data_IF_184718159918
#
_entry.id   IF_184718159918
#
_cell.length_a   1.000
_cell.length_b   1.000
_cell.length_c   1.000
_cell.angle_alpha   90.00
_cell.angle_beta   90.00
_cell.angle_gamma   90.00
#
_symmetry.space_group_name_H-M   'P 1'
#
loop_
_entity.id
_entity.type
_entity.pdbx_description
1 polymer ?
#
# COMPACT_ATOMS: atom_id res chain seq x y z
N UNK A 1 58.49 28.53 -42.15
CA UNK A 1 60.25 28.74 -41.75
C UNK A 1 60.48 29.75 -41.53
N UNK A 2 61.20 30.10 -40.45
CA UNK A 2 62.15 30.97 -40.34
C UNK A 2 61.91 32.56 -39.73
N UNK A 3 62.59 33.19 -39.32
CA UNK A 3 63.15 33.30 -37.95
C UNK A 3 63.05 35.06 -37.37
N UNK A 4 63.33 35.00 -36.30
CA UNK A 4 63.83 36.02 -35.73
C UNK A 4 64.83 36.88 -36.06
N UNK A 5 65.09 38.46 -35.91
CA UNK A 5 66.22 38.99 -35.79
C UNK A 5 65.99 40.17 -34.92
N UNK A 6 67.04 40.24 -34.11
CA UNK A 6 67.64 40.92 -33.13
C UNK A 6 68.05 42.31 -33.97
N UNK A 7 68.09 43.35 -33.40
CA UNK A 7 68.95 44.39 -32.76
C UNK A 7 69.35 45.17 -32.16
N UNK A 8 70.61 45.54 -31.46
CA UNK A 8 70.78 46.68 -30.36
C UNK A 8 71.18 47.79 -30.61
N UNK A 9 70.93 48.58 -29.83
CA UNK A 9 71.82 50.04 -29.74
C UNK A 9 71.60 50.41 -28.12
N UNK A 10 72.63 50.81 -27.45
CA UNK A 10 73.02 51.60 -26.38
C UNK A 10 73.29 53.22 -26.28
N UNK A 11 72.65 53.59 -25.17
CA UNK A 11 73.22 54.98 -24.63
C UNK A 11 72.89 55.47 -23.58
N UNK A 12 73.79 55.57 -22.67
CA UNK A 12 73.78 56.47 -21.90
C UNK A 12 73.03 56.86 -20.73
N UNK A 13 73.81 56.52 -19.43
CA UNK A 13 73.32 57.28 -18.17
C UNK A 13 73.33 58.56 -17.84
N UNK A 14 72.15 58.61 -16.76
CA UNK A 14 72.14 60.06 -16.37
C UNK A 14 71.59 59.42 -15.01
N UNK A 15 72.72 59.64 -14.03
CA UNK A 15 72.27 59.30 -12.20
C UNK A 15 71.73 60.72 -12.04
N UNK A 16 70.85 60.67 -11.59
CA UNK A 16 69.86 61.88 -11.13
C UNK A 16 69.58 60.64 -9.43
N UNK A 17 70.20 61.08 -8.21
CA UNK A 17 70.31 60.45 -7.30
C UNK A 17 68.89 61.50 -6.77
N UNK A 18 67.50 60.86 -6.44
CA UNK A 18 66.59 61.35 -6.36
C UNK A 18 66.46 60.42 -4.77
N UNK A 19 66.27 61.32 -3.75
CA UNK A 19 65.83 60.81 -2.09
C UNK A 19 64.79 60.07 -2.37
N UNK A 20 64.98 58.53 -2.36
CA UNK A 20 64.27 57.30 -1.69
C UNK A 20 63.27 58.38 -1.15
N UNK A 21 62.50 58.30 -1.04
CA UNK A 21 60.97 58.04 -0.32
C UNK A 21 60.41 56.91 -0.27
N UNK A 22 60.92 55.43 0.60
CA UNK A 22 60.38 54.37 0.69
C UNK A 22 58.84 54.80 0.55
N UNK A 23 58.19 55.11 -0.69
CA UNK A 23 57.21 54.16 -0.81
C UNK A 23 57.32 52.98 -0.75
N UNK A 24 56.67 52.49 0.25
CA UNK A 24 56.65 51.12 0.31
C UNK A 24 55.83 50.62 -0.42
N UNK A 25 55.37 50.37 -2.11
CA UNK A 25 54.56 50.02 -2.82
C UNK A 25 54.44 48.94 -2.10
N UNK A 26 53.23 48.98 -1.30
CA UNK A 26 52.35 47.64 -0.65
C UNK A 26 52.18 47.20 -1.68
N UNK A 27 52.58 46.12 -2.14
CA UNK A 27 52.18 45.16 -3.15
C UNK A 27 50.98 45.24 -3.21
N UNK A 28 49.90 45.64 -4.08
CA UNK A 28 48.39 45.55 -4.19
C UNK A 28 47.94 43.94 -4.44
N UNK A 29 47.23 43.90 -3.09
CA UNK A 29 47.04 42.39 -3.02
C UNK A 29 45.67 41.51 -4.35
N UNK A 30 46.43 40.67 -4.66
CA UNK A 30 45.58 40.41 -5.99
C UNK A 30 43.94 39.67 -5.60
N UNK A 31 43.01 40.76 -6.45
CA UNK A 31 41.66 40.59 -6.23
C UNK A 31 41.42 39.37 -6.01
N UNK A 32 40.24 39.08 -5.00
CA UNK A 32 39.46 38.26 -4.44
C UNK A 32 38.52 38.12 -5.76
N UNK A 33 38.28 37.11 -6.64
CA UNK A 33 37.37 36.90 -7.92
C UNK A 33 36.53 35.30 -7.09
N UNK A 34 35.80 35.69 -6.98
CA UNK A 34 34.50 34.51 -6.73
C UNK A 34 33.63 33.87 -8.16
N UNK A 35 33.79 33.01 -8.32
CA UNK A 35 33.15 31.98 -9.41
C UNK A 35 33.09 31.13 -9.31
N UNK A 36 31.96 29.92 -9.59
CA UNK A 36 31.72 28.58 -9.69
C UNK A 36 31.28 27.78 -10.91
N UNK A 37 31.29 26.84 -11.17
CA UNK A 37 30.34 25.84 -11.97
C UNK A 37 29.81 24.78 -11.57
N UNK A 38 28.69 24.45 -12.08
CA UNK A 38 27.77 23.31 -11.73
C UNK A 38 27.37 21.98 -12.32
N UNK A 39 27.38 20.95 -12.06
CA UNK A 39 26.54 19.83 -12.48
C UNK A 39 25.68 18.89 -11.96
N UNK A 40 24.47 18.88 -12.75
CA UNK A 40 23.25 18.17 -12.09
C UNK A 40 23.28 16.77 -12.33
N UNK A 41 23.10 15.75 -11.25
CA UNK A 41 23.59 14.53 -10.85
C UNK A 41 22.56 14.16 -12.01
N UNK A 42 22.88 12.97 -12.86
CA UNK A 42 22.22 12.38 -13.91
C UNK A 42 21.04 11.45 -13.71
N UNK A 43 21.25 10.90 -12.09
CA UNK A 43 20.60 10.01 -11.76
C UNK A 43 19.53 10.93 -10.55
N UNK A 44 19.65 11.37 -10.17
CA UNK A 44 18.99 12.63 -9.10
C UNK A 44 19.13 14.28 -9.81
N UNK A 45 18.08 14.65 -10.36
CA UNK A 45 18.02 15.99 -11.11
C UNK A 45 18.05 16.81 -9.77
N UNK A 46 17.58 16.61 -8.57
CA UNK A 46 17.41 17.71 -7.57
C UNK A 46 18.98 17.93 -6.82
N UNK A 47 19.86 16.79 -7.38
CA UNK A 47 21.26 16.99 -6.73
C UNK A 47 22.30 17.65 -7.33
N UNK A 48 23.12 18.63 -7.15
CA UNK A 48 24.05 19.50 -7.75
C UNK A 48 25.35 19.36 -7.36
N UNK A 49 26.41 19.19 -8.19
CA UNK A 49 27.20 19.35 -7.75
C UNK A 49 28.31 20.74 -7.81
N UNK A 50 28.66 21.42 -7.14
CA UNK A 50 29.46 22.38 -7.56
C UNK A 50 30.65 22.36 -6.96
N UNK A 51 31.35 23.19 -8.34
CA UNK A 51 32.70 23.60 -8.55
C UNK A 51 33.28 24.60 -8.31
N UNK A 52 34.38 25.24 -7.04
CA UNK A 52 34.86 26.27 -7.22
C UNK A 52 35.92 26.56 -8.06
N UNK A 53 35.64 28.10 -8.75
CA UNK A 53 36.74 28.25 -9.47
C UNK A 53 36.98 30.12 -9.14
N UNK A 54 36.87 30.50 -7.46
CA UNK A 54 37.26 31.35 -6.89
C UNK A 54 38.65 31.34 -6.97
N UNK A 55 39.24 32.73 -7.15
CA UNK A 55 40.95 33.07 -6.85
C UNK A 55 40.91 34.07 -5.69
N UNK A 56 42.55 33.80 -4.98
CA UNK A 56 42.80 34.45 -4.38
C UNK A 56 41.97 34.61 -2.91
N UNK A 57 41.57 33.75 -2.23
CA UNK A 57 40.20 33.61 -0.87
C UNK A 57 41.24 32.65 0.09
N UNK A 58 40.32 32.94 1.09
CA UNK A 58 41.03 32.16 2.40
C UNK A 58 40.01 31.25 2.61
N UNK A 59 38.65 31.93 3.06
CA UNK A 59 37.50 31.66 2.99
C UNK A 59 36.61 31.34 2.02
N UNK A 60 35.67 30.71 1.87
CA UNK A 60 34.03 30.40 1.03
C UNK A 60 33.20 30.33 2.17
N UNK A 61 32.10 30.93 1.77
CA UNK A 61 30.45 30.71 1.75
C UNK A 61 29.99 30.46 0.73
N UNK A 62 28.95 29.12 0.95
CA UNK A 62 28.07 29.01 -0.05
C UNK A 62 26.21 29.28 0.66
N UNK A 63 25.60 30.30 -0.08
CA UNK A 63 24.23 29.89 0.02
C UNK A 63 23.31 29.28 -1.24
N UNK A 64 22.71 28.88 -0.78
CA UNK A 64 21.55 27.43 -1.69
C UNK A 64 21.05 28.30 -2.56
N UNK A 65 20.23 29.57 -1.79
CA UNK A 65 18.64 30.34 -2.37
C UNK A 65 17.64 29.57 -1.82
N UNK A 66 17.54 28.02 -0.88
CA UNK A 66 16.87 27.37 -0.78
C UNK A 66 16.62 27.59 0.98
N UNK A 67 17.22 28.44 1.62
CA UNK A 67 16.89 28.32 3.07
C UNK A 67 17.86 27.14 3.74
N UNK A 68 18.44 26.82 3.37
CA UNK A 68 19.19 25.49 3.97
C UNK A 68 20.55 26.32 4.69
N UNK A 69 21.06 25.44 5.43
CA UNK A 69 22.40 26.05 6.17
C UNK A 69 23.64 26.46 5.33
N UNK A 70 24.28 27.25 5.40
CA UNK A 70 25.13 27.99 4.27
C UNK A 70 26.44 27.24 4.58
N UNK A 71 27.25 26.42 3.08
CA UNK A 71 28.28 25.73 3.37
C UNK A 71 29.89 26.72 3.43
N UNK A 72 30.60 25.98 3.90
CA UNK A 72 32.22 26.29 3.74
C UNK A 72 32.70 25.74 2.93
N UNK A 73 32.26 24.23 2.47
CA UNK A 73 32.81 22.97 1.63
C UNK A 73 33.50 23.90 0.26
N UNK A 74 35.01 22.98 -0.35
CA UNK A 74 35.30 24.09 -1.97
C UNK A 74 34.72 23.90 -2.42
N UNK A 75 33.68 22.09 -2.81
CA UNK A 75 33.40 21.86 -3.93
C UNK A 75 31.75 21.00 -3.13
N UNK A 76 30.95 21.82 -2.60
CA UNK A 76 29.98 21.23 -1.92
C UNK A 76 28.74 20.30 -3.26
N UNK A 77 27.84 19.15 -2.42
CA UNK A 77 27.11 18.74 -3.32
C UNK A 77 26.21 19.12 -2.62
N UNK A 78 24.90 19.37 -2.86
CA UNK A 78 23.36 20.09 -2.45
C UNK A 78 22.53 19.23 -3.06
N UNK A 79 21.50 18.80 -2.27
CA UNK A 79 20.34 18.28 -2.60
C UNK A 79 18.63 19.42 -2.38
N UNK A 80 18.29 19.90 -3.34
CA UNK A 80 17.13 20.77 -2.90
C UNK A 80 16.03 19.87 -2.96
N UNK A 81 15.04 20.09 -2.07
CA UNK A 81 14.11 19.54 -1.78
C UNK A 81 13.02 19.36 -2.57
N UNK A 82 12.48 20.61 -3.06
CA UNK A 82 11.57 21.10 -4.33
C UNK A 82 12.38 21.32 -5.34
N UNK A 83 11.74 21.18 -6.55
CA UNK A 83 11.92 21.94 -7.63
C UNK A 83 11.63 23.45 -7.55
N UNK A 84 12.28 24.24 -8.28
CA UNK A 84 12.27 25.94 -7.93
C UNK A 84 13.62 26.37 -9.32
N UNK A 85 13.78 27.81 -8.47
CA UNK A 85 14.68 28.59 -9.48
C UNK A 85 15.42 28.92 -7.66
N UNK A 86 16.75 28.62 -7.94
CA UNK A 86 17.52 29.24 -6.66
C UNK A 86 18.61 30.05 -6.73
N UNK A 87 18.84 31.27 -6.54
CA UNK A 87 19.37 31.97 -6.53
C UNK A 87 20.82 31.34 -5.49
N UNK A 88 22.05 31.08 -6.13
CA UNK A 88 23.04 30.13 -5.34
C UNK A 88 24.31 31.08 -5.31
N UNK A 89 24.78 31.77 -4.16
CA UNK A 89 25.28 32.57 -4.22
C UNK A 89 26.95 31.74 -3.65
N UNK A 90 28.05 32.35 -4.06
CA UNK A 90 29.18 32.11 -3.50
C UNK A 90 29.94 33.57 -3.33
N UNK A 91 30.25 33.80 -1.71
CA UNK A 91 30.91 34.94 -1.11
C UNK A 91 32.39 34.15 -1.03
N UNK A 92 33.69 35.04 -1.98
CA UNK A 92 34.72 34.46 -1.50
C UNK A 92 35.52 35.61 -0.63
N UNK A 93 36.06 35.47 0.40
CA UNK A 93 36.81 36.55 1.72
C UNK A 93 38.51 35.84 1.67
N UNK A 94 39.24 37.05 1.48
CA UNK A 94 40.47 36.93 1.23
C UNK A 94 40.98 36.63 2.78
N UNK A 95 42.04 36.53 3.12
CA UNK A 95 43.13 36.85 4.50
C UNK A 95 42.86 38.51 5.24
N UNK A 96 42.64 39.03 4.42
CA UNK A 96 42.67 40.46 4.69
C UNK A 96 41.31 41.00 4.97
N UNK A 97 40.12 39.83 4.39
CA UNK A 97 38.88 40.09 5.06
C UNK A 97 38.14 40.87 3.53
N UNK A 98 38.97 40.85 2.54
CA UNK A 98 38.02 41.65 1.49
C UNK A 98 37.64 40.56 0.92
N UNK A 99 36.05 40.86 0.51
CA UNK A 99 35.11 39.83 -0.46
C UNK A 99 34.86 40.12 -2.04
N UNK A 100 34.88 39.03 -2.54
CA UNK A 100 33.63 39.29 -3.93
C UNK A 100 32.53 38.30 -3.91
N UNK A 101 31.87 38.59 -4.27
CA UNK A 101 30.84 37.67 -4.32
C UNK A 101 30.08 37.76 -5.60
N UNK A 102 29.70 36.00 -6.35
CA UNK A 102 29.07 36.16 -7.32
C UNK A 102 27.81 34.82 -7.29
N UNK A 103 27.07 35.19 -7.84
CA UNK A 103 25.80 34.97 -7.94
C UNK A 103 25.10 34.26 -9.21
N UNK A 104 24.06 33.28 -9.42
CA UNK A 104 23.89 32.59 -10.69
C UNK A 104 23.00 31.68 -10.34
N UNK A 105 21.74 32.42 -11.17
CA UNK A 105 20.23 31.51 -11.09
C UNK A 105 20.08 29.71 -11.65
N UNK A 106 19.95 29.01 -10.81
CA UNK A 106 19.94 27.64 -10.94
C UNK A 106 18.43 27.41 -11.02
N UNK A 107 17.98 26.89 -12.36
CA UNK A 107 16.67 26.25 -12.75
C UNK A 107 16.86 24.40 -12.66
N UNK A 108 16.33 23.95 -11.11
CA UNK A 108 15.38 22.90 -11.11
C UNK A 108 14.32 22.43 -11.49
N UNK A 109 14.33 21.60 -12.91
CA UNK A 109 13.21 21.22 -13.20
C UNK A 109 13.32 19.80 -13.53
N UNK A 110 12.30 18.79 -13.13
CA UNK A 110 12.08 17.52 -13.64
C UNK A 110 12.46 17.09 -15.18
N UNK A 111 13.92 16.93 -15.79
CA UNK A 111 13.83 16.53 -16.83
C UNK A 111 12.43 15.39 -17.56
N UNK A 112 11.49 14.96 -16.55
CA UNK A 112 10.95 13.91 -17.72
C UNK A 112 9.67 13.97 -16.74
N UNK A 113 8.97 14.82 -16.17
CA UNK A 113 7.79 15.07 -15.45
C UNK A 113 6.67 14.33 -16.00
N UNK A 114 6.23 13.19 -17.05
CA UNK A 114 5.14 12.33 -17.62
C UNK A 114 5.58 11.00 -16.69
N UNK A 115 7.01 10.83 -16.60
CA UNK A 115 7.48 9.58 -15.81
C UNK A 115 7.59 9.13 -14.25
N UNK A 116 8.02 11.09 -13.90
CA UNK A 116 7.52 11.41 -12.37
C UNK A 116 6.07 10.70 -11.59
N UNK A 117 5.41 10.86 -12.62
CA UNK A 117 3.92 10.38 -12.55
C UNK A 117 3.81 8.84 -12.27
N UNK A 118 4.85 7.82 -12.48
CA UNK A 118 4.56 6.75 -12.97
C UNK A 118 5.68 6.38 -11.87
N UNK A 119 6.52 6.98 -11.24
CA UNK A 119 7.71 6.34 -10.68
C UNK A 119 7.85 7.34 -9.42
N UNK A 120 7.53 8.25 -9.42
CA UNK A 120 7.72 9.81 -7.88
C UNK A 120 9.10 9.99 -8.46
N UNK A 121 10.04 10.57 -6.83
CA UNK A 121 11.32 10.58 -6.88
C UNK A 121 12.34 9.51 -7.56
N UNK A 122 12.08 8.43 -6.63
CA UNK A 122 12.77 6.93 -7.05
C UNK A 122 11.95 5.99 -7.55
N UNK A 123 10.56 5.56 -6.95
CA UNK A 123 9.81 4.28 -7.51
C UNK A 123 8.96 4.91 -7.14
N UNK A 124 7.63 4.43 -7.64
CA UNK A 124 6.32 4.33 -7.07
C UNK A 124 5.20 2.50 -6.92
N UNK A 125 5.03 2.04 -6.35
CA UNK A 125 4.44 0.73 -6.07
C UNK A 125 2.88 0.94 -6.47
N UNK A 126 2.24 0.32 -7.71
CA UNK A 126 0.92 0.38 -8.18
C UNK A 126 0.73 -0.98 -8.01
N UNK A 127 -0.72 -0.96 -7.59
CA UNK A 127 -1.52 -2.33 -7.16
C UNK A 127 -3.23 -2.68 -7.91
N UNK A 128 -3.78 -3.49 -7.82
CA UNK A 128 -4.72 -3.45 -8.64
C UNK A 128 -5.92 -2.63 -7.72
N UNK A 129 -6.65 -2.18 -8.12
CA UNK A 129 -8.20 -1.46 -7.71
C UNK A 129 -8.50 -2.26 -6.76
N UNK A 130 -8.66 -1.97 -5.51
CA UNK A 130 -9.82 -2.89 -4.74
C UNK A 130 -11.15 -2.47 -4.35
N UNK A 131 -11.14 -0.84 -4.39
CA UNK A 131 -12.67 -0.63 -4.07
C UNK A 131 -13.13 0.01 -5.91
N UNK A 132 -14.02 -0.76 -5.99
CA UNK A 132 -14.69 -0.64 -7.70
C UNK A 132 -15.54 -0.03 -7.18
N UNK A 133 -16.29 1.09 -8.12
CA UNK A 133 -16.96 2.38 -8.11
C UNK A 133 -17.19 3.20 -8.97
N UNK A 134 -17.91 3.74 -9.48
CA UNK A 134 -18.50 4.40 -10.76
C UNK A 134 -17.97 4.05 -11.98
N UNK A 135 -18.42 2.96 -11.90
CA UNK A 135 -18.02 2.08 -13.37
C UNK A 135 -16.49 1.76 -13.60
N UNK A 136 -15.92 1.74 -12.62
CA UNK A 136 -14.24 1.75 -12.23
C UNK A 136 -13.90 0.48 -11.57
N UNK A 137 -13.19 -1.00 -12.60
CA UNK A 137 -13.12 -2.15 -12.16
C UNK A 137 -11.70 -2.58 -12.01
N UNK A 138 -10.72 -3.32 -11.74
CA UNK A 138 -9.40 -3.53 -11.34
C UNK A 138 -9.19 -4.13 -12.71
N UNK A 139 -10.16 -4.77 -13.18
CA UNK A 139 -9.62 -5.40 -14.42
C UNK A 139 -11.21 -5.48 -15.02
N UNK A 140 -11.21 -5.25 -16.19
CA UNK A 140 -12.35 -5.55 -17.21
C UNK A 140 -11.98 -5.91 -18.51
N UNK A 141 -13.09 -6.15 -19.22
CA UNK A 141 -12.89 -6.67 -20.87
C UNK A 141 -14.25 -6.13 -21.40
N UNK A 142 -13.96 -5.47 -22.44
CA UNK A 142 -15.03 -4.78 -23.44
C UNK A 142 -14.76 -4.61 -25.07
N UNK A 143 -16.02 -4.93 -25.95
CA UNK A 143 -15.41 -4.60 -27.43
C UNK A 143 -14.95 -3.48 -27.14
N UNK A 144 -13.91 -3.70 -28.40
CA UNK A 144 -13.04 -2.65 -28.97
C UNK A 144 -13.98 -1.25 -29.28
N UNK A 145 -15.29 -1.04 -29.39
CA UNK A 145 -15.56 -0.32 -29.52
C UNK A 145 -16.49 0.47 -28.62
N UNK A 146 -15.95 -0.15 -27.36
CA UNK A 146 -16.53 0.62 -25.68
C UNK A 146 -18.07 0.12 -25.84
N UNK A 147 -19.30 -0.77 -26.73
CA UNK A 147 -20.25 -0.34 -26.47
C UNK A 147 -20.84 -1.27 -25.20
N UNK A 148 -20.40 -2.13 -24.70
CA UNK A 148 -20.39 -2.29 -23.35
C UNK A 148 -19.48 -3.32 -22.21
N UNK A 149 -19.34 -3.04 -21.39
CA UNK A 149 -18.96 -3.96 -20.36
C UNK A 149 -19.62 -5.57 -20.72
N UNK A 150 -18.35 -6.39 -21.30
CA UNK A 150 -18.57 -8.06 -21.30
C UNK A 150 -18.59 -8.78 -19.69
N UNK A 151 -17.51 -8.03 -19.01
CA UNK A 151 -17.05 -8.82 -18.01
C UNK A 151 -16.11 -7.80 -16.91
N UNK A 152 -15.98 -7.95 -15.91
CA UNK A 152 -15.22 -6.94 -15.09
C UNK A 152 -15.26 -7.52 -13.92
N UNK A 153 -14.18 -7.78 -12.91
CA UNK A 153 -13.62 -7.86 -11.87
C UNK A 153 -14.54 -6.67 -10.94
N UNK A 154 -15.51 -7.76 -10.03
CA UNK A 154 -16.01 -6.97 -8.86
C UNK A 154 -17.40 -5.94 -9.70
N UNK A 155 -17.85 -6.25 -10.30
CA UNK A 155 -18.74 -6.38 -10.56
C UNK A 155 -19.86 -7.01 -9.68
N UNK A 156 -20.63 -6.91 -9.15
CA UNK A 156 -21.89 -7.01 -8.36
C UNK A 156 -20.64 -7.68 -7.26
N UNK A 157 -19.67 -7.11 -6.96
CA UNK A 157 -18.72 -7.67 -5.12
C UNK A 157 -18.28 -8.71 -4.64
N UNK A 158 -18.87 -9.67 -5.19
CA UNK A 158 -18.36 -10.75 -5.47
C UNK A 158 -17.08 -11.34 -6.12
N UNK A 159 -16.88 -10.99 -7.02
CA UNK A 159 -15.79 -11.26 -8.17
C UNK A 159 -14.32 -10.98 -7.45
N UNK A 160 -14.51 -10.12 -6.79
CA UNK A 160 -12.85 -9.77 -6.10
C UNK A 160 -12.32 -10.54 -4.84
N UNK A 161 -13.38 -10.98 -3.99
CA UNK A 161 -13.45 -11.95 -3.15
C UNK A 161 -12.84 -13.31 -4.11
N UNK A 162 -13.47 -13.79 -4.74
CA UNK A 162 -13.27 -15.08 -5.99
C UNK A 162 -11.40 -14.88 -6.24
N UNK A 163 -10.94 -13.69 -6.01
CA UNK A 163 -9.33 -13.67 -6.51
C UNK A 163 -8.47 -13.29 -5.94
N UNK A 164 -8.65 -13.69 -4.62
CA UNK A 164 -8.06 -12.58 -4.02
C UNK A 164 -6.13 -12.79 -3.90
N UNK A 165 -5.31 -13.75 -4.38
CA UNK A 165 -4.22 -13.66 -4.91
C UNK A 165 -3.77 -12.63 -6.15
N UNK A 166 -4.69 -11.80 -6.55
CA UNK A 166 -4.12 -11.20 -7.51
C UNK A 166 -4.17 -9.59 -7.16
N UNK A 167 -5.01 -9.27 -6.12
CA UNK A 167 -4.90 -8.16 -5.30
C UNK A 167 -4.53 -8.28 -4.26
N UNK A 168 -3.47 -8.61 -4.02
CA UNK A 168 -2.28 -8.46 -3.17
C UNK A 168 -0.71 -8.59 -3.80
N UNK A 169 -1.00 -8.85 -5.19
CA UNK A 169 0.07 -8.60 -6.25
C UNK A 169 0.90 -6.75 -6.30
N UNK A 170 2.11 -6.52 -6.73
CA UNK A 170 2.18 -5.19 -6.65
C UNK A 170 3.46 -4.83 -8.38
N UNK A 171 3.34 -3.93 -8.77
CA UNK A 171 4.49 -3.37 -9.80
C UNK A 171 4.73 -1.75 -9.44
N UNK A 172 6.22 -2.39 -8.73
CA UNK A 172 7.02 -1.36 -8.87
C UNK A 172 7.75 -0.98 -9.61
N UNK A 173 7.46 0.65 -10.28
CA UNK A 173 8.67 0.74 -11.18
C UNK A 173 9.19 2.33 -10.69
N UNK A 174 10.82 2.30 -11.18
CA UNK A 174 11.77 2.25 -10.85
C UNK A 174 12.43 3.55 -12.10
N UNK A 175 12.76 4.81 -11.08
CA UNK A 175 13.06 6.01 -12.28
C UNK A 175 14.54 5.55 -13.36
N UNK A 176 15.19 4.55 -13.08
CA UNK A 176 16.60 3.77 -13.21
C UNK A 176 15.63 2.91 -14.59
N UNK A 177 14.33 2.58 -15.22
CA UNK A 177 13.54 2.34 -15.91
C UNK A 177 13.52 0.47 -15.50
N UNK A 178 13.92 0.45 -14.26
CA UNK A 178 13.26 -1.12 -13.51
C UNK A 178 11.77 -1.36 -13.42
N UNK A 179 11.60 -2.39 -13.60
CA UNK A 179 10.26 -2.52 -13.07
C UNK A 179 10.15 -4.28 -12.36
N UNK A 180 9.92 -3.85 -11.18
CA UNK A 180 9.33 -5.41 -10.37
C UNK A 180 7.72 -5.63 -9.77
N UNK A 181 7.58 -7.20 -10.38
CA UNK A 181 6.87 -7.55 -10.23
C UNK A 181 7.21 -8.63 -8.55
N UNK A 182 5.72 -8.45 -7.99
CA UNK A 182 5.61 -9.03 -7.00
C UNK A 182 4.46 -9.47 -6.78
N UNK A 183 4.40 -11.40 -7.00
CA UNK A 183 3.20 -12.21 -6.98
C UNK A 183 2.69 -12.96 -5.60
N UNK A 184 3.86 -11.86 -4.55
CA UNK A 184 3.26 -12.69 -3.47
C UNK A 184 3.24 -14.00 -2.63
N UNK A 185 3.76 -14.77 -3.77
CA UNK A 185 3.88 -16.34 -3.52
C UNK A 185 2.92 -16.97 -4.11
N UNK A 186 1.72 -16.49 -4.16
CA UNK A 186 0.70 -17.20 -5.12
C UNK A 186 0.47 -16.16 -6.66
N UNK A 187 -0.51 -16.66 -7.19
CA UNK A 187 -1.19 -16.36 -8.60
C UNK A 187 -2.46 -16.64 -8.74
N UNK A 188 -3.73 -16.28 -9.52
CA UNK A 188 -4.93 -16.96 -10.09
C UNK A 188 -4.20 -17.52 -11.05
N UNK A 189 -4.73 -18.93 -10.50
CA UNK A 189 -5.17 -19.72 -11.76
C UNK A 189 -6.16 -20.21 -12.04
N UNK A 190 -6.23 -19.78 -13.36
CA UNK A 190 -7.31 -19.74 -14.70
C UNK A 190 -7.56 -20.93 -15.06
N UNK A 191 -8.74 -21.46 -14.81
CA UNK A 191 -9.39 -22.68 -15.71
C UNK A 191 -9.13 -22.38 -17.23
N UNK A 192 -8.49 -23.67 -17.61
CA UNK A 192 -8.32 -23.65 -19.31
C UNK A 192 -6.38 -23.20 -19.09
N UNK A 193 -5.88 -22.50 -18.16
CA UNK A 193 -4.73 -21.84 -18.85
C UNK A 193 -4.07 -23.37 -18.10
N UNK A 194 -3.38 -23.40 -17.16
CA UNK A 194 -3.26 -23.82 -16.23
C UNK A 194 -3.77 -25.77 -16.21
N UNK A 195 -5.33 -25.35 -15.51
CA UNK A 195 -5.79 -26.95 -14.88
C UNK A 195 -7.74 -26.13 -15.48
N UNK A 196 -8.44 -27.78 -14.66
CA UNK A 196 -9.59 -27.56 -15.39
C UNK A 196 -10.27 -26.59 -14.27
N UNK A 197 -9.69 -26.08 -12.83
CA UNK A 197 -10.57 -25.85 -11.75
C UNK A 197 -10.23 -23.96 -11.68
N UNK A 198 -10.37 -22.62 -11.48
CA UNK A 198 -10.34 -21.74 -11.07
C UNK A 198 -10.02 -21.74 -9.67
N UNK A 199 -9.18 -20.82 -9.00
CA UNK A 199 -8.31 -20.95 -7.82
C UNK A 199 -7.36 -20.08 -7.50
N UNK A 200 -7.00 -19.55 -6.70
CA UNK A 200 -5.06 -19.45 -5.91
C UNK A 200 -4.69 -20.49 -5.79
N UNK A 201 -3.58 -20.56 -6.70
CA UNK A 201 -2.39 -21.67 -6.22
C UNK A 201 -0.81 -20.93 -6.17
N UNK A 202 -0.11 -21.51 -5.51
CA UNK A 202 1.09 -20.99 -5.28
C UNK A 202 2.11 -20.94 -6.76
N UNK A 203 3.13 -20.09 -6.60
CA UNK A 203 3.92 -19.54 -7.88
C UNK A 203 4.47 -20.86 -8.40
N UNK A 204 4.98 -21.57 -7.53
CA UNK A 204 5.71 -23.08 -7.79
C UNK A 204 5.03 -24.08 -8.55
N UNK A 205 3.66 -23.75 -8.54
CA UNK A 205 2.92 -24.80 -9.48
C UNK A 205 2.33 -24.19 -10.65
N UNK A 206 3.11 -22.94 -11.06
CA UNK A 206 2.99 -22.04 -12.29
C UNK A 206 3.10 -23.16 -13.68
N UNK A 207 2.59 -24.48 -13.76
CA UNK A 207 3.18 -25.08 -15.00
C UNK A 207 1.60 -24.98 -16.18
N UNK A 208 1.70 -25.02 -17.10
CA UNK A 208 0.43 -24.74 -18.24
C UNK A 208 0.05 -25.77 -18.67
N UNK A 209 -1.09 -25.73 -18.85
CA UNK A 209 -2.14 -26.75 -18.96
C UNK A 209 -1.43 -28.43 -20.46
N UNK A 210 -0.53 -27.97 -20.95
CA UNK A 210 0.01 -28.45 -22.21
C UNK A 210 1.54 -29.02 -21.33
N UNK A 211 2.04 -28.74 -19.93
CA UNK A 211 2.93 -29.01 -19.62
C UNK A 211 3.83 -27.56 -19.80
N UNK A 212 3.77 -26.33 -19.93
CA UNK A 212 4.72 -25.48 -20.41
C UNK A 212 4.96 -24.62 -19.38
N UNK A 213 6.30 -24.64 -18.76
CA UNK A 213 6.79 -23.80 -18.03
C UNK A 213 6.23 -22.40 -18.12
N UNK A 214 5.36 -21.73 -16.93
CA UNK A 214 4.84 -20.92 -17.00
C UNK A 214 5.36 -19.90 -15.50
N UNK A 215 6.52 -19.95 -15.01
CA UNK A 215 7.08 -19.68 -13.75
C UNK A 215 7.92 -18.29 -13.88
N UNK A 216 8.51 -18.37 -15.07
CA UNK A 216 8.39 -16.57 -15.08
C UNK A 216 7.22 -15.61 -15.38
N UNK A 217 6.41 -15.84 -15.00
CA UNK A 217 5.10 -15.25 -14.73
C UNK A 217 5.27 -14.87 -13.04
N UNK A 218 5.55 -15.66 -12.59
CA UNK A 218 5.45 -14.79 -11.18
C UNK A 218 6.88 -14.17 -10.59
N UNK A 219 7.29 -13.73 -9.27
CA UNK A 219 7.86 -12.62 -9.06
C UNK A 219 9.03 -12.37 -9.78
N UNK A 220 9.80 -11.09 -10.47
CA UNK A 220 10.49 -11.31 -11.15
C UNK A 220 11.16 -9.34 -11.20
N UNK A 221 12.39 -9.63 -12.06
CA UNK A 221 13.17 -7.97 -11.93
C UNK A 221 12.87 -7.87 -13.56
N UNK A 222 12.45 -6.83 -14.24
CA UNK A 222 11.89 -6.78 -15.29
C UNK A 222 12.23 -4.98 -15.45
N UNK A 223 12.49 -4.64 -17.18
CA UNK A 223 12.27 -2.80 -17.26
C UNK A 223 10.92 -2.63 -17.67
N UNK A 224 10.90 -1.34 -18.21
CA UNK A 224 10.05 -0.77 -18.44
C UNK A 224 10.59 0.49 -19.92
N UNK A 225 9.97 0.97 -20.76
CA UNK A 225 9.44 1.81 -21.41
C UNK A 225 8.28 2.54 -21.24
N UNK A 226 8.29 4.21 -21.02
CA UNK A 226 7.37 4.87 -21.14
C UNK A 226 7.33 5.76 -22.31
N UNK A 227 6.80 5.80 -23.41
CA UNK A 227 6.10 6.67 -24.40
C UNK A 227 5.68 7.41 -24.27
N UNK A 228 5.70 8.96 -23.82
CA UNK A 228 4.38 9.95 -23.72
C UNK A 228 4.25 10.88 -24.57
N UNK A 229 3.15 11.78 -24.65
CA UNK A 229 2.87 12.70 -25.67
C UNK A 229 1.22 12.26 -26.52
N UNK A 230 1.17 12.40 -27.71
CA UNK A 230 -0.32 11.47 -27.99
C UNK A 230 0.28 10.17 -28.46
N UNK A 231 -0.83 9.34 -28.09
CA UNK A 231 -1.21 7.78 -27.33
C UNK A 231 0.48 7.15 -26.74
N UNK A 232 0.05 7.88 -25.53
CA UNK A 232 1.06 7.14 -24.56
C UNK A 232 1.48 5.69 -24.37
N UNK A 233 2.55 5.33 -24.37
CA UNK A 233 2.56 3.56 -23.81
C UNK A 233 3.23 3.16 -23.18
N UNK A 234 3.20 1.77 -22.28
CA UNK A 234 3.95 1.99 -21.18
C UNK A 234 4.20 -0.02 -21.81
N UNK A 235 5.64 0.07 -22.21
CA UNK A 235 5.86 -1.31 -22.43
C UNK A 235 6.61 -2.30 -21.24
N UNK A 236 6.09 -3.19 -20.73
CA UNK A 236 6.69 -4.16 -19.58
C UNK A 236 7.63 -4.99 -20.69
N UNK A 237 8.89 -4.86 -20.08
CA UNK A 237 10.12 -5.69 -21.02
C UNK A 237 10.94 -6.82 -20.12
N UNK A 238 10.49 -8.18 -20.18
CA UNK A 238 11.28 -9.12 -20.01
C UNK A 238 10.21 -10.35 -19.99
N UNK A 239 10.82 -11.68 -20.16
CA UNK A 239 10.30 -12.81 -19.70
C UNK A 239 9.20 -12.52 -18.78
N UNK A 240 8.19 -13.01 -19.17
CA UNK A 240 7.01 -13.43 -18.25
C UNK A 240 6.87 -11.69 -17.59
N UNK A 241 7.16 -10.76 -18.39
CA UNK A 241 6.69 -9.07 -17.48
C UNK A 241 5.19 -8.76 -18.08
N UNK A 242 4.53 -8.39 -17.16
CA UNK A 242 2.99 -7.83 -17.93
C UNK A 242 3.04 -6.95 -16.42
N UNK A 243 1.33 -5.87 -16.66
CA UNK A 243 0.90 -5.15 -16.02
C UNK A 243 -0.60 -5.87 -16.08
N UNK A 244 -1.16 -5.92 -14.61
CA UNK A 244 -2.80 -6.52 -14.34
C UNK A 244 -2.80 -7.78 -14.11
N UNK A 245 -2.99 -8.44 -15.52
CA UNK A 245 -3.16 -9.81 -15.47
C UNK A 245 -2.22 -10.87 -16.61
N UNK A 246 -1.28 -11.80 -15.98
CA UNK A 246 -0.40 -12.48 -16.74
C UNK A 246 -0.66 -12.79 -18.23
N UNK A 247 -1.81 -13.15 -18.67
CA UNK A 247 -2.41 -13.81 -19.85
C UNK A 247 -2.22 -12.79 -20.77
N UNK A 248 -2.42 -11.67 -20.81
CA UNK A 248 -2.38 -10.67 -22.07
C UNK A 248 -1.01 -10.61 -22.24
N UNK A 249 -0.72 -10.23 -23.47
CA UNK A 249 0.20 -10.06 -23.95
C UNK A 249 -0.06 -9.17 -25.62
N UNK A 250 0.88 -8.54 -25.91
CA UNK A 250 0.55 -7.15 -27.21
C UNK A 250 -0.61 -7.67 -28.43
N UNK A 251 -1.90 -7.48 -28.08
CA UNK A 251 -2.52 -7.46 -29.18
C UNK A 251 -3.46 -8.96 -29.31
N UNK A 252 -3.04 -10.25 -28.14
CA UNK A 252 -3.41 -11.27 -27.69
C UNK A 252 -3.50 -12.12 -26.38
N UNK A 253 -4.39 -12.93 -26.15
CA UNK A 253 -3.65 -13.39 -24.93
C UNK A 253 -2.75 -14.52 -25.09
N UNK A 254 -2.24 -14.99 -24.36
CA UNK A 254 -1.26 -16.27 -24.79
C UNK A 254 -1.33 -17.32 -23.81
N UNK A 255 -0.78 -18.22 -23.72
CA UNK A 255 -0.55 -19.16 -22.69
C UNK A 255 0.75 -19.39 -22.19
N UNK A 256 1.59 -19.11 -22.85
CA UNK A 256 3.14 -19.09 -22.49
C UNK A 256 3.75 -17.33 -21.91
N UNK A 257 4.45 -16.90 -21.05
CA UNK A 257 5.17 -16.08 -20.78
C UNK A 257 6.06 -15.12 -22.16
N UNK A 258 5.40 -14.34 -22.04
CA UNK A 258 6.11 -13.39 -23.42
C UNK A 258 7.39 -11.87 -23.23
N UNK A 259 8.07 -12.13 -23.80
CA UNK A 259 8.84 -11.16 -23.73
C UNK A 259 9.17 -10.01 -23.49
N UNK A 260 7.62 -9.46 -24.00
CA UNK A 260 7.24 -8.06 -23.29
C UNK A 260 5.30 -8.06 -23.90
N UNK A 261 5.05 -6.94 -23.00
CA UNK A 261 3.99 -6.25 -23.00
C UNK A 261 3.75 -5.06 -23.54
N UNK A 262 2.91 -4.55 -24.59
CA UNK A 262 2.65 -3.60 -24.74
C UNK A 262 1.57 -3.28 -24.58
N UNK A 263 1.38 -1.40 -23.88
CA UNK A 263 -0.01 -1.31 -23.12
C UNK A 263 -0.19 0.00 -23.42
N UNK A 264 -1.28 0.74 -24.10
CA UNK A 264 -1.91 2.03 -24.81
C UNK A 264 -2.11 2.35 -22.84
N UNK A 265 -1.58 3.57 -22.14
CA UNK A 265 -2.16 4.31 -21.05
C UNK A 265 -2.97 5.19 -21.36
N UNK A 266 -3.90 5.13 -21.08
CA UNK A 266 -5.13 5.55 -21.17
C UNK A 266 -5.23 6.79 -19.77
N UNK A 267 -4.56 7.07 -18.82
CA UNK A 267 -4.26 7.75 -17.71
C UNK A 267 -3.39 7.15 -16.89
N UNK A 268 -2.09 8.26 -16.45
CA UNK A 268 -1.74 8.49 -15.54
C UNK A 268 -1.43 9.62 -14.82
N UNK A 269 -2.22 9.55 -13.82
CA UNK A 269 -2.83 10.86 -12.81
C UNK A 269 -2.07 10.67 -11.43
N UNK A 270 -0.86 12.20 -11.15
CA UNK A 270 -0.36 12.02 -9.96
C UNK A 270 -1.82 12.93 -9.49
N UNK A 271 -2.08 12.18 -8.04
CA UNK A 271 -2.91 13.06 -7.02
C UNK A 271 -2.21 13.60 -6.36
N UNK A 272 -2.76 15.05 -6.13
CA UNK A 272 -2.03 15.62 -4.79
C UNK A 272 -2.57 14.92 -3.43
N UNK A 273 -3.12 14.25 -2.89
CA UNK A 273 -3.75 13.99 -2.12
C UNK A 273 -3.70 12.68 -1.52
N UNK A 274 -2.48 11.85 -2.39
CA UNK A 274 -2.36 10.51 -1.28
C UNK A 274 -2.60 9.38 -2.18
N UNK A 275 -3.57 9.44 -3.32
CA UNK A 275 -3.70 8.26 -4.22
C UNK A 275 -3.56 8.60 -5.67
N UNK A 276 -2.58 7.81 -6.25
CA UNK A 276 -2.65 8.08 -7.82
C UNK A 276 -3.32 6.58 -8.66
N UNK A 277 -3.64 7.27 -10.04
CA UNK A 277 -4.22 6.30 -10.82
C UNK A 277 -2.96 6.26 -12.05
N UNK A 278 -3.54 4.72 -12.55
CA UNK A 278 -2.95 4.33 -13.88
C UNK A 278 -3.64 3.62 -14.41
N UNK A 279 -4.01 4.08 -15.61
CA UNK A 279 -5.17 2.88 -16.55
C UNK A 279 -4.28 2.30 -17.76
N UNK A 280 -4.48 1.33 -17.70
CA UNK A 280 -3.60 0.64 -19.11
C UNK A 280 -4.58 -0.32 -19.73
N UNK A 281 -4.28 -0.28 -21.60
CA UNK A 281 -5.56 -0.78 -21.87
C UNK A 281 -4.67 -1.92 -23.06
N UNK A 282 -4.97 -3.28 -22.95
CA UNK A 282 -4.30 -3.88 -24.45
C UNK A 282 -5.48 -4.33 -25.21
N UNK A 283 -5.71 -4.02 -26.25
CA UNK A 283 -6.77 -3.85 -27.55
C UNK A 283 -6.25 -5.57 -28.02
N UNK A 284 -7.10 -6.70 -28.07
CA UNK A 284 -6.82 -7.99 -28.20
C UNK A 284 -7.68 -8.68 -29.53
N UNK A 285 -7.26 -9.33 -29.88
CA UNK A 285 -7.87 -10.73 -31.23
C UNK A 285 -8.32 -12.09 -30.36
N UNK A 286 -9.06 -11.91 -30.93
CA UNK A 286 -9.96 -13.51 -29.97
C UNK A 286 -9.20 -14.78 -30.73
N UNK A 287 -8.85 -14.55 -32.18
CA UNK A 287 -7.62 -15.23 -33.01
C UNK A 287 -6.78 -14.44 -33.13
N UNK A 288 -5.34 -14.81 -33.01
CA UNK A 288 -3.80 -14.08 -33.28
C UNK A 288 -4.35 -13.95 -34.99
N UNK A 289 -4.68 -14.56 -35.65
CA UNK A 289 -4.86 -14.78 -37.60
C UNK A 289 -6.43 -13.54 -37.32
N UNK A 290 -7.28 -12.45 -36.64
CA UNK A 290 -7.51 -12.09 -36.97
C UNK A 290 -7.41 -10.59 -37.27
N UNK A 291 -8.05 -9.98 -38.33
CA UNK A 291 -7.53 -8.71 -39.20
C UNK A 291 -7.67 -7.39 -38.24
N UNK A 292 -8.86 -7.55 -37.23
CA UNK A 292 -9.12 -6.61 -36.24
C UNK A 292 -9.07 -6.68 -34.64
N UNK A 293 -9.22 -5.57 -33.88
CA UNK A 293 -9.22 -6.45 -32.86
C UNK A 293 -10.90 -6.53 -32.36
N UNK A 294 -10.81 -7.65 -31.23
CA UNK A 294 -11.93 -8.35 -31.05
C UNK A 294 -12.63 -7.87 -30.11
N UNK A 295 -11.76 -7.11 -28.78
CA UNK A 295 -11.79 -6.52 -27.48
C UNK A 295 -11.18 -5.72 -26.93
N UNK A 296 -11.12 -5.25 -25.66
CA UNK A 296 -9.86 -4.41 -25.03
C UNK A 296 -9.87 -5.30 -23.70
N UNK A 297 -8.93 -5.45 -22.83
CA UNK A 297 -8.15 -5.56 -21.42
C UNK A 297 -8.26 -4.41 -20.61
N UNK A 298 -8.57 -3.45 -19.89
CA UNK A 298 -8.50 -2.77 -19.07
C UNK A 298 -7.85 -2.98 -17.84
N UNK A 299 -6.81 -2.53 -17.27
CA UNK A 299 -6.38 -2.65 -16.10
C UNK A 299 -6.19 -1.07 -14.96
N UNK A 300 -6.93 -1.32 -14.15
CA UNK A 300 -6.91 -0.08 -13.17
C UNK A 300 -5.72 -0.34 -12.07
N UNK A 301 -4.57 0.50 -11.82
CA UNK A 301 -4.03 0.27 -10.62
C UNK A 301 -3.86 1.50 -9.83
N UNK A 302 -3.70 1.41 -8.40
CA UNK A 302 -3.46 2.83 -7.62
C UNK A 302 -2.71 2.42 -6.86
N UNK A 303 -1.74 3.47 -6.99
CA UNK A 303 -0.20 3.78 -5.70
C UNK A 303 -0.89 4.81 -4.64
N UNK A 304 -0.59 4.35 -3.48
CA UNK A 304 -0.98 4.90 -2.21
C UNK A 304 0.40 5.78 -1.39
N UNK A 305 0.66 7.19 -1.87
CA UNK A 305 1.77 7.74 -0.47
C UNK A 305 1.87 7.14 0.39
N UNK A 306 1.05 7.28 1.42
CA UNK A 306 0.84 6.74 2.67
C UNK A 306 0.12 4.80 2.40
N UNK A 307 1.28 4.26 2.61
CA UNK A 307 0.61 2.76 2.64
C UNK A 307 -0.53 2.22 3.65
N UNK A 308 -0.92 2.98 4.63
CA UNK A 308 -1.85 2.74 5.67
C UNK A 308 -3.21 3.37 4.62
N UNK A 309 -3.33 3.92 3.95
CA UNK A 309 -4.44 4.38 3.28
C UNK A 309 -5.06 3.17 2.04
N UNK A 310 -4.23 2.11 1.78
CA UNK A 310 -4.58 0.89 0.93
C UNK A 310 -5.62 0.29 1.48
N UNK A 311 -6.93 -0.33 1.05
CA UNK A 311 -7.79 -0.57 1.37
C UNK A 311 -7.89 -2.31 1.78
N UNK A 312 -8.06 -2.72 2.53
CA UNK A 312 -7.92 -4.40 2.81
C UNK A 312 -8.22 -4.90 1.29
N UNK A 313 -7.46 -6.47 1.17
CA UNK A 313 -7.92 -7.50 -0.02
C UNK A 313 -9.40 -7.39 0.54
N UNK A 314 -10.95 -7.33 -0.73
CA UNK A 314 -11.83 -7.66 -0.15
C UNK A 314 -11.83 -9.43 -0.10
N UNK A 315 -12.74 -9.40 0.35
CA UNK A 315 -12.96 -11.10 1.18
C UNK A 315 -14.22 -11.16 2.00
N UNK A 316 -14.39 -12.38 2.40
CA UNK A 316 -15.69 -12.39 3.28
C UNK A 316 -15.37 -11.94 4.60
N UNK A 317 -16.65 -11.06 5.44
CA UNK A 317 -16.25 -10.94 6.43
C UNK A 317 -16.33 -12.00 7.69
N UNK A 318 -15.89 -12.09 8.69
CA UNK A 318 -16.24 -13.02 9.79
C UNK A 318 -17.11 -13.43 10.18
N UNK A 319 -18.04 -14.87 9.97
CA UNK A 319 -18.71 -15.38 10.82
C UNK A 319 -18.75 -16.13 12.44
N UNK A 320 -19.26 -15.00 13.30
CA UNK A 320 -18.67 -15.23 14.30
C UNK A 320 -19.79 -16.79 15.22
N UNK A 321 -19.01 -17.37 15.97
CA UNK A 321 -19.44 -18.95 16.00
C UNK A 321 -18.61 -19.21 17.54
N UNK A 322 -19.45 -19.91 18.17
CA UNK A 322 -18.45 -20.50 19.40
C UNK A 322 -19.40 -21.71 20.15
N UNK A 323 -18.64 -22.61 20.58
CA UNK A 323 -19.51 -23.56 21.83
C UNK A 323 -18.43 -23.20 22.67
N UNK A 324 -18.85 -24.37 24.33
CA UNK A 324 -18.54 -24.22 25.67
C UNK A 324 -18.60 -25.79 25.94
N UNK A 325 -17.61 -26.27 26.68
CA UNK A 325 -17.84 -27.08 27.73
C UNK A 325 -17.50 -26.42 29.09
N UNK A 326 -18.48 -26.83 29.86
CA UNK A 326 -18.57 -26.16 31.78
C UNK A 326 -17.81 -27.77 32.33
N UNK A 327 -17.13 -27.48 32.96
CA UNK A 327 -17.02 -28.42 34.08
C UNK A 327 -17.09 -27.58 35.57
N UNK A 328 -17.70 -27.27 36.32
CA UNK A 328 -17.86 -26.77 37.25
C UNK A 328 -17.85 -24.84 37.29
N UNK A 329 -17.13 -24.56 38.01
CA UNK A 329 -16.87 -23.29 37.38
C UNK A 329 -15.64 -23.08 36.29
N UNK A 330 -14.94 -23.69 35.24
CA UNK A 330 -14.33 -24.09 34.25
C UNK A 330 -14.89 -23.70 33.04
N UNK A 331 -14.57 -22.92 32.32
CA UNK A 331 -15.75 -23.22 30.78
C UNK A 331 -14.62 -23.17 29.98
N UNK A 332 -14.86 -24.17 28.94
CA UNK A 332 -13.76 -24.16 27.99
C UNK A 332 -14.15 -24.06 26.88
N UNK A 333 -13.70 -22.48 26.09
CA UNK A 333 -14.82 -22.09 24.82
C UNK A 333 -13.65 -22.54 23.43
N UNK A 334 -14.61 -23.26 22.48
CA UNK A 334 -13.90 -23.25 21.43
C UNK A 334 -14.82 -22.85 20.27
N UNK A 335 -13.64 -21.77 19.44
CA UNK A 335 -14.05 -21.38 18.69
C UNK A 335 -14.12 -21.93 17.47
N UNK A 336 -15.85 -21.58 16.59
CA UNK A 336 -15.61 -21.82 15.23
C UNK A 336 -16.28 -21.09 14.41
N UNK A 337 -15.94 -19.86 14.31
CA UNK A 337 -15.78 -18.65 13.36
C UNK A 337 -15.34 -18.86 12.27
N UNK A 338 -15.59 -18.67 11.03
CA UNK A 338 -14.92 -18.53 9.57
C UNK A 338 -14.55 -17.23 9.31
N UNK A 339 -13.82 -17.01 9.01
CA UNK A 339 -12.97 -16.25 8.12
C UNK A 339 -12.39 -14.84 9.20
N UNK A 340 -12.02 -15.59 10.54
CA UNK A 340 -11.67 -14.48 11.47
C UNK A 340 -10.01 -14.76 11.68
N UNK A 341 -9.18 -13.41 11.72
CA UNK A 341 -8.31 -13.41 12.43
C UNK A 341 -8.00 -13.16 13.92
N UNK A 342 -8.76 -12.31 14.02
CA UNK A 342 -8.32 -11.89 15.71
C UNK A 342 -9.81 -11.99 16.51
N UNK A 343 -9.71 -11.82 17.43
CA UNK A 343 -11.00 -12.22 18.63
C UNK A 343 -10.50 -11.67 19.95
N UNK A 344 -11.88 -10.94 20.18
CA UNK A 344 -12.51 -10.40 21.79
C UNK A 344 -13.50 -11.12 22.22
N UNK A 345 -13.34 -11.85 23.91
CA UNK A 345 -14.06 -12.43 23.98
C UNK A 345 -14.09 -11.40 25.32
N UNK A 346 -15.72 -11.17 26.26
CA UNK A 346 -15.99 -10.86 26.88
C UNK A 346 -17.00 -11.82 27.43
N UNK A 347 -16.32 -12.35 28.79
CA UNK A 347 -17.25 -13.33 29.43
C UNK A 347 -18.22 -13.16 29.76
N UNK A 348 -18.95 -11.66 30.22
CA UNK A 348 -20.11 -11.19 31.19
C UNK A 348 -20.02 -11.46 32.36
N UNK A 349 -18.60 -11.58 32.81
CA UNK A 349 -18.50 -11.19 34.54
C UNK A 349 -17.47 -10.05 34.98
N UNK A 350 -16.79 -9.18 33.46
CA UNK A 350 -16.20 -8.09 33.38
C UNK A 350 -14.96 -8.75 33.21
N UNK A 351 -14.67 -9.88 33.24
CA UNK A 351 -13.23 -10.42 32.59
C UNK A 351 -13.52 -10.77 30.66
N UNK A 352 -12.26 -9.96 30.47
CA UNK A 352 -12.15 -10.41 28.53
C UNK A 352 -11.00 -11.65 28.13
N UNK A 353 -10.56 -12.19 27.01
CA UNK A 353 -9.65 -12.47 26.41
C UNK A 353 -9.51 -12.32 24.89
N UNK A 354 -8.05 -12.25 24.24
CA UNK A 354 -7.79 -12.42 23.01
C UNK A 354 -7.72 -13.67 22.41
N UNK A 355 -7.53 -14.79 23.34
CA UNK A 355 -7.18 -16.06 22.74
C UNK A 355 -8.21 -16.71 21.36
N UNK A 356 -7.73 -18.19 20.73
CA UNK A 356 -8.74 -18.16 19.71
C UNK A 356 -9.27 -19.21 20.34
N UNK A 357 -8.96 -20.04 21.87
CA UNK A 357 -9.99 -20.96 22.45
C UNK A 357 -9.95 -20.65 23.86
N UNK A 358 -10.08 -20.14 24.45
CA UNK A 358 -9.63 -19.87 25.66
C UNK A 358 -10.23 -20.66 26.75
N UNK A 359 -9.88 -20.83 28.19
CA UNK A 359 -10.71 -21.06 29.29
C UNK A 359 -10.68 -20.29 30.44
N UNK A 360 -11.80 -20.10 30.76
CA UNK A 360 -12.50 -19.55 31.80
C UNK A 360 -13.05 -19.82 33.00
N UNK A 361 -12.38 -19.22 34.29
CA UNK A 361 -12.63 -19.68 35.52
C UNK A 361 -14.07 -18.95 36.23
N UNK A 362 -15.33 -18.68 36.42
CA UNK A 362 -15.90 -17.86 37.41
C UNK A 362 -15.71 -17.73 38.84
N UNK A 363 -15.99 -17.08 39.27
CA UNK A 363 -15.98 -16.66 40.69
C UNK A 363 -17.55 -17.13 41.38
N UNK A 364 -18.34 -17.62 40.55
CA UNK A 364 -19.74 -17.71 40.83
C UNK A 364 -20.44 -18.45 40.16
N UNK A 365 -21.72 -19.33 40.86
CA UNK A 365 -22.58 -19.28 40.22
C UNK A 365 -23.78 -18.29 39.41
N UNK A 366 -24.09 -18.78 38.09
CA UNK A 366 -25.20 -17.99 37.37
C UNK A 366 -25.25 -17.83 36.07
N UNK A 367 -25.78 -17.04 35.66
CA UNK A 367 -25.69 -16.89 33.66
C UNK A 367 -24.98 -16.03 33.24
N UNK A 368 -24.16 -16.18 32.45
CA UNK A 368 -22.95 -15.35 32.28
C UNK A 368 -23.30 -15.13 30.50
N UNK A 369 -23.85 -13.82 30.31
CA UNK A 369 -23.86 -13.55 28.73
C UNK A 369 -22.47 -13.22 28.29
N UNK A 370 -21.78 -14.37 27.44
CA UNK A 370 -20.73 -14.48 27.23
C UNK A 370 -20.86 -13.82 25.50
N UNK A 371 -19.92 -13.17 24.86
CA UNK A 371 -19.77 -12.11 23.45
C UNK A 371 -18.42 -12.59 23.05
N UNK A 372 -18.36 -13.55 21.65
CA UNK A 372 -17.38 -13.48 21.18
C UNK A 372 -17.41 -12.37 19.87
N UNK A 373 -16.50 -11.50 19.65
CA UNK A 373 -16.20 -10.51 18.74
C UNK A 373 -14.62 -10.91 17.84
N UNK A 374 -15.39 -11.37 16.32
CA UNK A 374 -13.98 -11.62 15.44
C UNK A 374 -14.04 -10.90 14.27
N UNK A 375 -12.62 -10.38 14.00
CA UNK A 375 -12.32 -9.02 13.41
C UNK A 375 -11.45 -9.66 12.39
N UNK A 376 -11.74 -9.57 11.16
CA UNK A 376 -10.73 -9.84 10.11
C UNK A 376 -10.70 -7.98 9.13
N UNK A 377 -9.79 -7.75 8.18
CA UNK A 377 -9.60 -6.70 7.31
C UNK A 377 -10.72 -6.48 6.77
N UNK A 378 -11.49 -7.50 6.66
CA UNK A 378 -13.08 -7.01 6.03
C UNK A 378 -13.99 -6.72 6.30
N UNK A 379 -14.27 -6.88 8.34
CA UNK A 379 -14.97 -6.12 8.78
C UNK A 379 -15.37 -7.45 10.25
N UNK A 380 -16.15 -6.85 11.20
CA UNK A 380 -15.88 -7.61 12.29
C UNK A 380 -17.87 -8.81 12.25
N UNK A 381 -17.93 -9.55 12.93
CA UNK A 381 -19.37 -10.08 13.80
C UNK A 381 -18.90 -10.08 14.85
N UNK A 382 -20.09 -10.24 15.59
CA UNK A 382 -20.13 -10.93 16.63
C UNK A 382 -20.88 -12.15 17.23
N UNK A 383 -20.94 -13.04 18.18
CA UNK A 383 -22.23 -13.70 18.83
C UNK A 383 -21.99 -13.81 20.36
N UNK A 384 -23.40 -14.57 20.81
CA UNK A 384 -23.27 -14.18 22.27
C UNK A 384 -24.19 -15.53 22.33
N UNK A 385 -24.23 -16.22 23.96
CA UNK A 385 -24.28 -17.32 24.21
C UNK A 385 -24.64 -16.86 25.43
N UNK A 386 -25.62 -17.33 26.37
CA UNK A 386 -25.82 -17.27 28.08
C UNK A 386 -24.87 -19.15 28.39
N UNK A 387 -23.77 -18.64 28.78
CA UNK A 387 -23.10 -19.81 30.03
C UNK A 387 -23.85 -20.28 31.41
N UNK A 388 -24.12 -21.03 31.55
CA UNK A 388 -25.05 -21.68 32.96
C UNK A 388 -23.67 -22.21 33.78
N UNK A 389 -23.28 -21.53 34.97
CA UNK A 389 -21.94 -22.12 36.12
C UNK A 389 -22.75 -22.55 36.62
N UNK A 390 -22.63 -24.09 37.39
CA UNK A 390 -22.99 -24.48 38.65
C UNK A 390 -22.36 -25.12 39.19
N UNK A 391 -22.21 -24.29 40.83
CA UNK A 391 -21.09 -25.22 41.70
C UNK A 391 -21.46 -26.46 42.05
N UNK A 392 -22.39 -26.77 41.71
CA UNK A 392 -22.73 -28.42 42.06
C UNK A 392 -23.20 -29.24 41.04
N UNK A 393 -22.34 -30.30 40.71
CA UNK A 393 -21.82 -31.18 39.92
C UNK A 393 -23.47 -31.89 39.90
N UNK A 394 -24.56 -31.61 38.78
CA UNK A 394 -25.75 -32.72 38.68
C UNK A 394 -25.04 -33.78 39.10
N UNK A 395 -25.69 -34.66 40.25
CA UNK A 395 -25.70 -35.85 40.57
C UNK A 395 -27.24 -36.28 39.80
N UNK A 396 -27.43 -37.63 40.40
CA UNK A 396 -28.90 -38.20 39.89
C UNK A 396 -29.24 -37.96 41.50
N UNK A 397 -28.17 -38.03 42.72
CA UNK A 397 -28.87 -37.33 43.81
C UNK A 397 -28.94 -35.97 44.00
N UNK A 398 -29.00 -35.06 43.48
CA UNK A 398 -29.28 -33.55 43.43
C UNK A 398 -30.49 -34.01 42.36
N UNK A 399 -30.99 -34.87 41.55
CA UNK A 399 -32.18 -34.81 40.52
C UNK A 399 -33.62 -35.12 41.82
N UNK A 400 -32.98 -35.95 42.50
CA UNK A 400 -33.92 -36.40 43.48
C UNK A 400 -34.62 -35.39 44.17
N UNK A 401 -36.14 -35.95 43.95
CA UNK A 401 -36.99 -34.46 45.12
C UNK A 401 -37.90 -33.92 43.64
N UNK A 402 -38.66 -33.04 44.35
CA UNK A 402 -39.32 -31.89 43.63
C UNK A 402 -39.20 -30.54 43.30
N UNK A 403 -38.97 -30.47 42.37
CA UNK A 403 -38.32 -29.03 41.95
C UNK A 403 -39.25 -28.14 41.49
N UNK A 404 -39.31 -27.10 41.68
CA UNK A 404 -40.91 -25.59 41.19
C UNK A 404 -39.95 -24.49 40.98
N UNK A 405 -40.61 -24.37 39.43
CA UNK A 405 -39.74 -22.60 38.84
C UNK A 405 -39.43 -21.77 39.78
N UNK A 406 -38.24 -21.36 40.07
CA UNK A 406 -38.54 -19.98 41.10
C UNK A 406 -39.63 -18.40 40.45
N UNK A 407 -39.96 -18.24 41.61
CA UNK A 407 -40.56 -17.10 41.13
C UNK A 407 -39.44 -15.97 40.87
N UNK A 408 -38.53 -15.65 40.12
CA UNK A 408 -37.66 -15.15 40.31
C UNK A 408 -37.71 -13.90 38.59
N UNK A 409 -37.14 -13.28 38.42
CA UNK A 409 -37.29 -13.01 36.82
C UNK A 409 -36.11 -13.70 35.83
N UNK A 410 -36.49 -13.99 35.00
CA UNK A 410 -35.67 -14.84 33.85
C UNK A 410 -36.20 -16.25 33.52
N UNK A 411 -37.23 -17.09 35.19
CA UNK A 411 -37.11 -18.17 35.73
C UNK A 411 -37.83 -18.68 34.33
N UNK A 412 -38.73 -18.55 33.29
CA UNK A 412 -39.37 -19.20 31.93
C UNK A 412 -38.99 -18.26 31.01
N UNK A 413 -37.83 -19.12 30.35
CA UNK A 413 -38.01 -18.56 28.65
C UNK A 413 -39.02 -19.21 27.59
N UNK A 414 -39.37 -18.50 27.10
CA UNK A 414 -40.33 -18.90 26.29
C UNK A 414 -39.62 -18.81 24.54
N UNK A 415 -39.91 -20.13 23.87
CA UNK A 415 -38.78 -19.94 22.65
C UNK A 415 -39.60 -19.22 21.45
N UNK A 416 -38.52 -19.14 20.24
CA UNK A 416 -38.70 -18.41 19.88
C UNK A 416 -40.03 -17.78 18.83
N UNK A 417 -40.42 -17.02 19.05
CA UNK A 417 -41.83 -16.78 18.41
C UNK A 417 -41.66 -16.85 17.12
N UNK A 418 -42.77 -17.56 16.10
CA UNK A 418 -43.12 -18.43 15.21
C UNK A 418 -43.40 -16.41 14.23
N UNK A 419 -41.51 -16.51 13.47
CA UNK A 419 -41.09 -15.23 12.26
C UNK A 419 -40.15 -14.28 13.10
N UNK A 420 -39.50 -14.54 14.52
CA UNK A 420 -39.10 -13.41 14.82
C UNK A 420 -37.34 -13.79 15.28
N UNK A 421 -37.48 -15.04 15.58
CA UNK A 421 -36.11 -15.24 16.43
C UNK A 421 -36.31 -14.86 17.82
N UNK A 422 -37.03 -14.14 18.26
CA UNK A 422 -36.82 -13.56 19.52
C UNK A 422 -37.24 -14.75 20.71
N UNK A 423 -36.14 -14.90 21.71
CA UNK A 423 -37.45 -15.18 22.95
C UNK A 423 -37.66 -14.49 23.61
N UNK A 424 -38.75 -14.59 24.37
CA UNK A 424 -39.49 -13.69 25.36
C UNK A 424 -38.62 -14.40 26.93
N UNK A 425 -38.68 -13.36 27.51
CA UNK A 425 -38.43 -13.82 29.09
C UNK A 425 -39.73 -13.50 29.67
N UNK A 426 -40.37 -14.30 30.81
CA UNK A 426 -41.86 -14.18 31.37
C UNK A 426 -40.62 -13.44 32.97
N UNK A 427 -41.66 -11.68 32.74
CA UNK A 427 -41.55 -10.80 33.88
C UNK A 427 -41.95 -11.82 35.42
N UNK A 428 -41.31 -11.20 35.82
CA UNK A 428 -42.00 -11.68 37.97
C UNK A 428 -42.96 -11.00 38.10
N UNK A 429 -43.31 -10.40 37.62
CA UNK A 429 -44.94 -9.77 37.36
C UNK A 429 -45.98 -10.85 37.54
N UNK A 430 -45.49 -11.65 36.42
CA UNK A 430 -45.95 -12.11 35.54
C UNK A 430 -46.15 -14.11 36.55
N UNK A 431 -45.18 -14.29 37.28
CA UNK A 431 -44.76 -14.97 37.76
C UNK A 431 -45.49 -15.07 39.25
N UNK A 432 -45.76 -14.06 40.00
CA UNK A 432 -45.93 -13.44 41.56
C UNK A 432 -47.59 -12.72 42.13
N UNK A 433 -48.24 -12.15 40.64
CA UNK A 433 -48.90 -11.35 40.74
C UNK A 433 -49.86 -10.94 39.76
N UNK A 434 -50.04 -11.69 38.69
CA UNK A 434 -50.72 -11.68 37.43
C UNK A 434 -52.27 -11.42 37.44
N UNK A 435 -52.63 -11.39 36.40
CA UNK A 435 -54.27 -11.50 36.23
C UNK A 435 -54.66 -11.03 34.77
N UNK A 436 -55.75 -11.81 34.31
CA UNK A 436 -55.48 -12.24 32.70
C UNK A 436 -54.97 -13.20 32.53
N UNK A 437 -55.36 -12.98 30.61
CA UNK A 437 -54.59 -14.39 29.73
C UNK A 437 -53.07 -14.80 30.14
N UNK A 438 -52.68 -13.79 30.29
CA UNK A 438 -50.86 -14.06 31.07
C UNK A 438 -50.18 -14.15 32.24
N UNK A 439 -51.50 -14.43 33.26
CA UNK A 439 -51.06 -14.79 34.36
C UNK A 439 -50.53 -16.05 34.66
N UNK A 440 -49.09 -16.28 35.10
CA UNK A 440 -48.78 -17.71 35.07
C UNK A 440 -48.28 -18.04 36.71
N UNK A 441 -48.62 -17.49 37.57
CA UNK A 441 -48.72 -17.54 39.34
C UNK A 441 -48.93 -19.05 39.98
N UNK A 442 -49.54 -19.94 39.01
CA UNK A 442 -49.95 -21.06 38.83
C UNK A 442 -48.80 -22.35 38.90
N UNK A 443 -47.82 -21.80 38.25
CA UNK A 443 -46.73 -22.69 37.61
C UNK A 443 -45.88 -22.53 38.27
N UNK A 444 -45.63 -21.30 39.21
CA UNK A 444 -44.92 -21.89 40.24
C UNK A 444 -44.98 -22.46 41.34
N UNK A 445 -46.22 -23.48 41.29
CA UNK A 445 -46.56 -24.24 42.73
C UNK A 445 -46.52 -25.25 41.55
N UNK A 446 -46.71 -25.56 40.38
CA UNK A 446 -45.94 -26.97 39.82
C UNK A 446 -45.24 -27.51 40.10
N UNK A 447 -44.93 -29.15 40.67
CA UNK A 447 -44.07 -29.96 41.04
C UNK A 447 -43.24 -30.58 39.82
N UNK A 448 -41.82 -30.52 39.50
CA UNK A 448 -41.40 -31.65 38.66
C UNK A 448 -40.69 -32.31 38.99
N UNK A 449 -40.37 -33.85 38.71
CA UNK A 449 -40.10 -34.82 39.60
C UNK A 449 -39.26 -35.32 38.28
N UNK A 450 -38.17 -35.64 38.57
CA UNK A 450 -36.78 -36.69 37.33
C UNK A 450 -36.89 -38.01 37.98
N UNK A 451 -37.00 -38.67 37.74
CA UNK A 451 -37.45 -40.15 37.42
C UNK A 451 -36.07 -41.06 36.82
#
# INVERSE_FOLDING_TARGET
>A
MKHLAKHSWAMIALLFIIPLSSCDEEEAEPEVIASFTYVVDAADFKKITFTNAAQNFETLSWDFGDQSPLSAELNPVHTYAEVGTYTVTLTATSPKGAKDVYSEDITISDPNAELTKLVGDVSKTWKLLRIPGGGRYPMLVMPYDRSQVWWAQGRDNDEIANRPCIMNDSWTFGRDLTMVYDAQGDFWREAGYFEDDNRCDATTNMIGINGDDCSAWGSGNHHFTLTTGTNPKLTAIGQGAFVGFYKVGTGFEYKVPQASVEYNVVKLYDAVAGCDTLIVEVPYKFNEADANYGGIWQFVLVHYDNPNDEPPIPGPAPTAGFTYVATGNSVAFTNTTTDGETYLWDFGDGSTSTEANPTHSYAGEGAYLVLLTATNPNGTSSTFQDVWITGTALTDDLLKGTWKIRADENSIVVGPGMGNGDWWKVSKAMLTSGTGTDDWTCITDDEFIFG
#
